data_IF_032962188138
#
_entry.id   IF_032962188138
#
_cell.length_a   1.000
_cell.length_b   1.000
_cell.length_c   1.000
_cell.angle_alpha   90.00
_cell.angle_beta   90.00
_cell.angle_gamma   90.00
#
_symmetry.space_group_name_H-M   'P 1'
#
loop_
_entity.id
_entity.type
_entity.pdbx_description
1 polymer ?
#
# COMPACT_ATOMS: atom_id res chain seq x y z
N UNK A 1 6.82 10.19 -1.65
CA UNK A 1 5.56 11.31 -1.42
C UNK A 1 5.92 12.10 -0.27
N UNK A 2 6.96 11.68 0.53
CA UNK A 2 7.45 12.73 1.24
C UNK A 2 8.11 13.36 0.90
N UNK A 3 9.83 13.34 0.27
CA UNK A 3 10.55 13.60 -0.76
C UNK A 3 10.18 14.53 -1.73
N UNK A 4 9.17 14.53 -2.20
CA UNK A 4 8.55 15.09 -3.52
C UNK A 4 8.84 14.14 -4.63
N UNK A 5 9.47 12.74 -4.73
CA UNK A 5 9.97 12.47 -6.17
C UNK A 5 8.55 11.37 -6.71
N UNK A 6 7.23 11.41 -5.47
CA UNK A 6 6.45 11.03 -6.28
C UNK A 6 4.94 12.05 -5.99
N UNK A 7 4.33 12.12 -6.79
CA UNK A 7 3.00 13.00 -6.61
C UNK A 7 1.38 12.41 -7.27
N UNK A 8 0.51 12.78 -6.57
CA UNK A 8 -1.01 12.31 -7.25
C UNK A 8 -1.30 13.29 -8.02
N UNK A 9 -1.83 13.27 -8.90
CA UNK A 9 -2.28 13.86 -10.00
C UNK A 9 -4.18 14.32 -8.90
N UNK A 10 -4.81 15.20 -9.55
CA UNK A 10 -6.04 15.88 -8.79
C UNK A 10 -6.92 14.38 -8.94
N UNK A 11 -7.29 14.81 -7.66
CA UNK A 11 -8.93 13.67 -7.50
C UNK A 11 -10.22 14.50 -7.99
N UNK A 12 -10.69 13.74 -9.10
CA UNK A 12 -11.63 14.20 -10.03
C UNK A 12 -12.96 12.68 -10.37
N UNK A 13 -13.73 13.61 -10.73
CA UNK A 13 -15.09 12.49 -11.44
C UNK A 13 -15.30 11.59 -9.99
N UNK A 14 -14.86 12.00 -8.76
CA UNK A 14 -15.64 11.15 -7.93
C UNK A 14 -16.69 11.72 -6.50
N UNK A 15 -17.20 11.26 -5.94
CA UNK A 15 -17.84 12.04 -4.32
C UNK A 15 -17.08 12.42 -3.28
N UNK A 16 -17.25 13.84 -3.16
CA UNK A 16 -17.01 14.76 -1.88
C UNK A 16 -16.27 13.71 -0.87
N UNK A 17 -16.85 12.67 -0.17
CA UNK A 17 -16.71 11.80 0.39
C UNK A 17 -15.12 10.59 0.00
N UNK A 18 -15.28 10.11 -0.78
CA UNK A 18 -14.18 9.25 -1.21
C UNK A 18 -13.29 10.38 -2.05
N UNK A 19 -13.37 11.40 -2.03
CA UNK A 19 -12.12 13.10 -2.59
C UNK A 19 -11.28 13.01 -1.10
N UNK A 20 -12.20 13.58 -0.13
CA UNK A 20 -11.85 13.73 1.42
C UNK A 20 -10.60 12.42 2.13
N UNK A 21 -11.52 10.92 1.54
CA UNK A 21 -10.16 9.95 2.05
C UNK A 21 -8.96 10.15 1.10
N UNK A 22 -9.09 9.92 -0.02
CA UNK A 22 -8.11 10.11 -0.90
C UNK A 22 -6.92 11.08 -0.46
N UNK A 23 -7.07 12.41 -0.02
CA UNK A 23 -6.68 13.44 0.54
C UNK A 23 -5.80 13.07 1.85
N UNK A 24 -6.85 12.68 2.65
CA UNK A 24 -6.49 12.22 4.02
C UNK A 24 -5.34 11.10 3.83
N UNK A 25 -5.28 10.22 2.79
CA UNK A 25 -4.77 9.18 2.56
C UNK A 25 -3.20 9.64 2.10
N UNK A 26 -3.14 10.35 1.34
CA UNK A 26 -2.18 10.92 0.37
C UNK A 26 -1.33 11.91 1.70
N UNK A 27 -2.07 12.53 2.46
CA UNK A 27 -1.31 13.44 3.70
C UNK A 27 -1.13 12.33 4.54
N UNK A 28 -1.23 11.32 5.18
CA UNK A 28 -1.00 9.97 5.71
C UNK A 28 0.23 9.74 5.73
N UNK A 29 0.73 9.07 4.21
CA UNK A 29 1.71 8.98 3.59
C UNK A 29 2.81 9.85 3.00
N UNK A 30 2.55 10.92 3.13
CA UNK A 30 3.68 12.43 3.62
C UNK A 30 3.98 11.93 4.53
N UNK A 31 3.34 11.79 5.70
CA UNK A 31 3.14 11.67 7.24
C UNK A 31 4.28 10.76 7.39
N UNK A 32 4.84 9.83 6.83
CA UNK A 32 5.32 8.62 7.12
C UNK A 32 4.68 7.45 7.41
N UNK A 33 3.18 7.39 6.96
CA UNK A 33 2.73 5.83 7.29
C UNK A 33 3.43 5.19 6.09
N UNK A 34 4.12 4.15 6.11
CA UNK A 34 3.99 3.08 5.21
C UNK A 34 2.56 1.77 4.94
N UNK A 35 2.23 1.84 3.51
CA UNK A 35 1.13 1.09 2.96
C UNK A 35 1.70 -0.35 3.33
N UNK A 36 2.76 -0.73 3.48
CA UNK A 36 2.93 -2.05 3.76
C UNK A 36 3.16 -2.31 5.58
N UNK A 37 2.05 -2.04 5.99
CA UNK A 37 1.89 -1.85 7.29
C UNK A 37 0.62 -2.54 7.97
N UNK A 38 0.92 -4.18 8.47
CA UNK A 38 0.03 -5.63 8.41
C UNK A 38 -0.76 -4.89 9.97
N UNK A 39 -1.53 -5.75 9.67
CA UNK A 39 -1.68 -7.48 9.46
C UNK A 39 -1.86 -7.64 7.87
N UNK A 40 -1.07 -8.13 7.27
CA UNK A 40 -1.10 -8.61 5.80
C UNK A 40 -0.83 -10.01 5.63
N UNK A 41 -1.94 -10.42 4.73
CA UNK A 41 -1.28 -12.30 4.55
C UNK A 41 -0.97 -11.81 3.12
N UNK A 42 -0.29 -13.06 2.42
CA UNK A 42 0.25 -13.75 1.34
C UNK A 42 -1.64 -14.09 0.71
N UNK A 43 -1.48 -14.28 -1.16
CA UNK A 43 -2.61 -14.71 -1.84
C UNK A 43 -2.53 -16.23 -1.94
N UNK A 44 -1.89 -16.70 -1.42
CA UNK A 44 -1.96 -18.37 -0.57
C UNK A 44 -2.76 -18.66 0.79
N UNK A 45 -2.90 -16.99 1.49
CA UNK A 45 -3.15 -17.04 3.22
C UNK A 45 -2.70 -17.07 4.08
N UNK A 46 -1.26 -17.23 3.92
CA UNK A 46 -0.11 -17.38 4.68
C UNK A 46 0.33 -15.63 5.45
N UNK A 47 0.37 -15.82 6.71
CA UNK A 47 1.08 -14.67 7.02
C UNK A 47 1.79 -14.14 6.50
N UNK A 48 2.31 -12.72 6.11
CA UNK A 48 2.79 -11.93 5.80
C UNK A 48 3.61 -11.13 7.10
N UNK A 49 2.97 -10.57 7.17
CA UNK A 49 3.00 -8.91 8.15
C UNK A 49 1.88 -8.79 9.20
N UNK A 50 2.62 -9.35 10.64
CA UNK A 50 1.68 -8.98 11.95
C UNK A 50 1.14 -7.43 12.16
N UNK A 51 0.26 -7.60 12.88
CA UNK A 51 0.02 -6.04 13.23
C UNK A 51 0.83 -4.99 13.70
N UNK A 52 0.67 -4.30 13.29
CA UNK A 52 1.67 -2.95 13.03
C UNK A 52 2.97 -3.30 12.94
N UNK A 53 3.48 -4.53 11.65
CA UNK A 53 5.01 -4.73 11.50
C UNK A 53 4.77 -4.08 10.01
N UNK A 54 6.27 -2.74 10.11
CA UNK A 54 6.14 -2.31 8.78
C UNK A 54 7.33 -3.38 7.59
N UNK A 55 6.94 -3.44 6.74
CA UNK A 55 8.16 -4.33 5.88
C UNK A 55 9.19 -3.37 5.57
N UNK A 56 9.91 -4.58 5.13
CA UNK A 56 11.48 -3.69 5.15
C UNK A 56 11.82 -3.46 3.50
N UNK A 57 12.82 -2.43 3.41
CA UNK A 57 12.85 -2.07 2.10
C UNK A 57 13.00 -3.16 1.44
N UNK A 58 13.96 -4.20 2.26
CA UNK A 58 14.88 -5.03 1.26
C UNK A 58 13.55 -6.33 0.79
N UNK A 59 12.86 -7.03 1.29
CA UNK A 59 12.08 -7.28 1.32
C UNK A 59 10.93 -6.44 -0.04
N UNK A 60 10.75 -5.26 0.04
CA UNK A 60 9.36 -4.84 -0.89
C UNK A 60 10.50 -4.73 -2.57
N UNK A 61 12.21 -4.60 -2.87
CA UNK A 61 12.82 -4.87 -3.22
C UNK A 61 12.53 -6.08 -4.20
N UNK A 62 12.73 -6.59 -3.38
CA UNK A 62 12.16 -8.17 -3.92
C UNK A 62 11.21 -9.23 -3.57
N UNK A 63 10.31 -8.32 -3.74
CA UNK A 63 9.02 -8.80 -3.43
C UNK A 63 8.48 -9.78 -4.95
N UNK A 64 8.11 -11.28 -4.61
CA UNK A 64 7.95 -11.84 -5.72
C UNK A 64 6.95 -12.66 -5.39
N UNK A 65 5.98 -12.47 -4.42
CA UNK A 65 4.34 -13.20 -4.30
C UNK A 65 2.86 -11.69 -4.25
N UNK A 66 2.11 -12.19 -4.67
CA UNK A 66 0.97 -11.38 -3.89
C UNK A 66 0.23 -11.47 -2.59
N UNK A 67 -0.21 -10.24 -2.57
CA UNK A 67 -0.89 -9.73 -0.85
C UNK A 67 -2.77 -10.74 -1.38
N UNK A 68 -3.55 -11.59 -0.38
CA UNK A 68 -5.04 -12.59 -0.45
C UNK A 68 -5.76 -10.69 -1.02
N UNK A 69 -6.43 -11.57 -1.98
CA UNK A 69 -7.69 -10.68 -2.94
C UNK A 69 -6.85 -10.25 -4.23
N UNK A 70 -5.93 -10.54 -4.29
CA UNK A 70 -4.82 -10.65 -5.57
C UNK A 70 -5.66 -12.23 -6.66
N UNK A 71 -6.22 -11.87 -7.49
CA UNK A 71 -6.77 -13.24 -8.68
C UNK A 71 -5.48 -13.71 -9.38
N UNK A 72 -4.81 -12.70 -9.93
CA UNK A 72 -3.21 -13.00 -10.68
C UNK A 72 -2.30 -13.76 -10.24
N UNK A 73 -1.49 -14.77 -11.32
CA UNK A 73 -0.22 -15.92 -10.63
C UNK A 73 0.74 -14.62 -11.84
N UNK A 74 1.74 -15.42 -10.29
CA UNK A 74 3.30 -14.73 -10.85
C UNK A 74 3.40 -15.51 -12.09
N UNK A 75 4.17 -14.88 -13.06
CA UNK A 75 5.12 -15.82 -13.86
C UNK A 75 6.57 -16.74 -12.80
N UNK A 76 6.75 -17.74 -13.59
CA UNK A 76 7.63 -18.36 -13.11
C UNK A 76 8.93 -18.80 -14.06
#
# INVERSE_FOLDING_TARGET
>A
IKDGAVKLAPFTNMPDDVKAMAEATEKKIAGGWNPFTGPIAKQDGTPWLKDGEVADDGTLLGMNFYVKGVDDKLPQ
#
